data_IF_475684475956
#
_entry.id   IF_475684475956
#
_cell.length_a   1.000
_cell.length_b   1.000
_cell.length_c   1.000
_cell.angle_alpha   90.00
_cell.angle_beta   90.00
_cell.angle_gamma   90.00
#
_symmetry.space_group_name_H-M   'P 1'
#
loop_
_entity.id
_entity.type
_entity.pdbx_description
1 polymer ?
#
# COMPACT_ATOMS: atom_id res chain seq x y z
N UNK A 1 7.89 18.76 0.78
CA UNK A 1 8.00 17.84 2.22
C UNK A 1 7.35 16.62 1.77
N UNK A 2 7.03 16.13 0.50
CA UNK A 2 6.22 14.68 0.36
C UNK A 2 7.18 14.03 -0.23
N UNK A 3 8.45 13.98 -0.03
CA UNK A 3 9.60 13.16 0.07
C UNK A 3 9.85 12.24 1.10
N UNK A 4 9.55 12.91 2.51
CA UNK A 4 10.08 12.32 3.20
C UNK A 4 8.77 11.19 3.41
N UNK A 5 7.32 11.20 3.42
CA UNK A 5 6.37 10.61 3.59
C UNK A 5 6.08 9.41 2.81
N UNK A 6 6.93 9.54 1.93
CA UNK A 6 6.83 8.62 0.84
C UNK A 6 8.10 7.67 1.15
N UNK A 7 9.13 8.08 2.13
CA UNK A 7 10.32 7.21 2.30
C UNK A 7 9.90 6.72 3.59
N UNK A 8 9.05 6.97 4.30
CA UNK A 8 8.74 6.60 5.76
C UNK A 8 7.55 5.39 5.63
N UNK A 9 6.37 6.16 4.51
CA UNK A 9 5.55 4.93 3.91
C UNK A 9 6.21 3.41 3.30
N UNK A 10 7.26 3.74 2.53
CA UNK A 10 7.93 2.70 1.74
C UNK A 10 8.69 1.79 2.84
N UNK A 11 9.17 2.44 4.23
CA UNK A 11 9.68 1.65 4.75
C UNK A 11 8.95 0.73 6.03
N UNK A 12 8.10 1.30 6.00
CA UNK A 12 6.89 0.58 6.65
C UNK A 12 6.28 -0.82 6.15
N UNK A 13 5.81 -0.11 4.90
CA UNK A 13 5.51 -1.63 3.71
C UNK A 13 6.82 -2.47 3.62
N UNK A 14 7.86 -2.05 3.21
CA UNK A 14 8.82 -3.12 3.34
C UNK A 14 8.72 -3.76 4.39
N UNK A 15 8.68 -3.12 5.70
CA UNK A 15 9.06 -3.80 6.93
C UNK A 15 7.81 -4.90 7.52
N UNK A 16 6.95 -4.48 6.93
CA UNK A 16 4.90 -5.10 7.26
C UNK A 16 4.28 -5.60 6.43
N UNK A 17 5.47 -5.52 5.24
CA UNK A 17 4.38 -6.59 3.46
C UNK A 17 5.26 -6.70 2.90
N UNK A 18 6.43 -6.85 2.96
CA UNK A 18 7.78 -7.51 2.70
C UNK A 18 7.39 -8.72 1.71
N UNK A 19 6.47 -9.52 2.16
CA UNK A 19 6.12 -10.85 1.20
C UNK A 19 5.03 -10.10 0.12
N UNK A 20 4.26 -9.44 0.46
CA UNK A 20 3.51 -8.65 -0.55
C UNK A 20 4.45 -7.79 -1.60
N UNK A 21 5.10 -6.98 -1.22
CA UNK A 21 5.93 -5.98 -1.57
C UNK A 21 6.92 -7.31 -2.90
N UNK A 22 7.54 -7.96 -2.54
CA UNK A 22 7.91 -9.14 -2.97
C UNK A 22 7.20 -9.64 -4.33
N UNK A 23 5.76 -10.25 -4.06
CA UNK A 23 5.02 -10.89 -4.46
C UNK A 23 4.55 -9.73 -5.76
N UNK A 24 4.20 -9.04 -5.10
CA UNK A 24 3.82 -7.93 -6.74
C UNK A 24 4.73 -7.59 -6.95
N UNK A 25 6.04 -7.34 -6.93
CA UNK A 25 7.11 -6.86 -7.78
C UNK A 25 7.53 -7.80 -8.88
N UNK A 26 7.36 -8.95 -8.27
CA UNK A 26 7.36 -10.39 -9.23
C UNK A 26 5.74 -10.96 -10.05
N UNK A 27 4.53 -9.89 -9.78
CA UNK A 27 3.82 -9.98 -10.48
C UNK A 27 3.02 -11.11 -10.31
N UNK A 28 3.44 -11.59 -8.99
CA UNK A 28 2.73 -12.95 -7.86
C UNK A 28 1.54 -12.10 -7.56
N UNK A 29 0.01 -12.87 -7.18
CA UNK A 29 -0.56 -12.63 -6.67
C UNK A 29 -0.03 -12.83 -5.10
N UNK A 30 -0.20 -11.62 -4.39
CA UNK A 30 -0.05 -11.89 -2.99
C UNK A 30 -0.72 -12.63 -2.11
N UNK A 31 -0.06 -13.14 -0.94
CA UNK A 31 -0.39 -14.60 0.03
C UNK A 31 -2.35 -14.44 0.16
N UNK A 32 -3.02 -14.84 0.21
CA UNK A 32 -4.64 -14.93 0.14
C UNK A 32 -4.87 -14.74 2.00
N UNK A 33 -3.60 -14.92 2.36
CA UNK A 33 -3.81 -14.54 4.18
C UNK A 33 -3.61 -13.20 4.54
N UNK A 34 -3.16 -12.34 3.56
CA UNK A 34 -2.77 -11.19 4.08
C UNK A 34 -3.95 -10.29 4.00
N UNK A 35 -4.14 -9.53 4.85
CA UNK A 35 -5.63 -8.50 4.70
C UNK A 35 -5.38 -7.84 3.52
N UNK A 36 -4.59 -7.44 2.81
CA UNK A 36 -4.51 -6.72 1.76
C UNK A 36 -4.68 -7.55 0.19
N UNK A 37 -4.96 -8.74 -0.14
CA UNK A 37 -5.33 -9.43 -0.58
C UNK A 37 -6.92 -9.43 -0.82
N UNK A 38 -7.61 -8.94 -0.34
CA UNK A 38 -9.47 -8.94 -0.58
C UNK A 38 -8.94 -7.18 -1.27
N UNK A 39 -8.16 -6.23 -0.80
CA UNK A 39 -8.43 -4.74 -1.33
C UNK A 39 -7.79 -4.80 -3.10
N UNK A 40 -7.24 -6.01 -3.41
CA UNK A 40 -6.43 -6.16 -5.17
C UNK A 40 -5.20 -4.61 -4.70
N UNK A 41 -4.30 -5.02 -4.31
CA UNK A 41 -2.95 -4.00 -4.14
C UNK A 41 -2.14 -4.27 -5.36
N UNK A 42 -1.91 -3.32 -5.68
CA UNK A 42 -0.84 -2.95 -6.65
C UNK A 42 0.54 -2.08 -6.29
N UNK A 43 1.81 -2.19 -7.07
CA UNK A 43 2.49 -1.62 -6.89
C UNK A 43 2.76 -0.50 -7.79
N UNK A 44 2.65 0.93 -7.51
CA UNK A 44 2.71 2.28 -8.07
C UNK A 44 3.95 2.34 -8.45
N UNK A 45 4.07 3.41 -9.44
CA UNK A 45 5.67 3.84 -9.56
C UNK A 45 6.84 3.99 -9.03
N UNK A 46 6.05 4.42 -7.49
CA UNK A 46 7.60 4.64 -6.92
C UNK A 46 7.50 3.63 -5.91
N UNK A 47 7.59 2.11 -6.18
CA UNK A 47 7.42 0.96 -5.31
C UNK A 47 7.06 0.72 -4.80
N UNK A 48 5.37 1.79 -4.24
CA UNK A 48 4.59 1.42 -2.79
C UNK A 48 3.23 0.64 -3.15
N UNK A 49 3.04 0.18 -2.16
CA UNK A 49 1.43 -0.59 -2.54
C UNK A 49 0.61 0.28 -2.15
N UNK A 50 0.25 0.30 -3.37
CA UNK A 50 -1.78 1.08 -2.79
C UNK A 50 -2.55 0.01 -3.32
N UNK A 51 -3.70 0.61 -2.96
CA UNK A 51 -4.81 -0.66 -2.73
C UNK A 51 -6.34 0.32 -3.96
N UNK A 52 -6.39 -0.35 -4.93
CA UNK A 52 -7.79 0.10 -5.74
C UNK A 52 -9.10 -0.16 -4.74
N UNK A 53 -9.70 1.16 -4.83
CA UNK A 53 -10.69 1.38 -3.84
C UNK A 53 -11.72 2.77 -4.71
N UNK A 54 -13.13 2.07 -5.34
CA UNK A 54 -14.36 2.90 -5.62
C UNK A 54 -13.83 3.29 -6.49
N UNK A 55 -14.94 2.66 -7.89
CA UNK A 55 -15.29 2.97 -9.03
C UNK A 55 -15.89 4.10 -9.60
N UNK A 56 -16.61 4.51 -8.09
CA UNK A 56 -17.84 6.02 -7.76
C UNK A 56 -17.50 6.81 -7.44
N UNK A 57 -16.18 7.47 -7.05
CA UNK A 57 -15.75 8.54 -6.14
C UNK A 57 -15.34 9.79 -7.14
N UNK A 58 -15.32 10.56 -6.89
CA UNK A 58 -15.26 12.40 -7.70
C UNK A 58 -13.88 12.35 -7.03
N UNK A 59 -13.45 11.51 -6.56
CA UNK A 59 -11.80 11.39 -5.63
C UNK A 59 -10.61 11.73 -6.50
N UNK A 60 -9.67 12.55 -5.58
CA UNK A 60 -8.32 12.66 -5.97
C UNK A 60 -7.65 11.37 -6.96
N UNK A 61 -6.46 11.08 -7.62
CA UNK A 61 -6.17 9.55 -7.55
C UNK A 61 -5.46 9.14 -6.36
N UNK A 62 -4.83 9.99 -5.51
CA UNK A 62 -4.41 9.66 -4.13
C UNK A 62 -5.58 9.14 -2.93
N UNK A 63 -6.80 9.64 -2.96
CA UNK A 63 -7.74 9.07 -2.36
C UNK A 63 -8.61 7.89 -3.29
N UNK A 64 -8.58 7.95 -4.48
CA UNK A 64 -8.93 6.90 -5.18
C UNK A 64 -7.89 5.60 -4.51
N UNK A 65 -6.86 5.57 -4.32
CA UNK A 65 -5.36 4.94 -4.55
C UNK A 65 -4.62 4.87 -3.52
N UNK A 66 -5.25 4.56 -1.70
CA UNK A 66 -4.75 4.85 -0.89
C UNK A 66 -3.29 4.40 -0.44
N UNK A 67 -2.34 4.96 0.02
CA UNK A 67 -1.20 4.32 0.39
C UNK A 67 -1.62 3.81 1.21
N UNK A 68 -1.75 2.33 1.52
CA UNK A 68 -1.29 1.16 2.36
C UNK A 68 -0.61 1.61 3.53
N UNK A 69 -0.71 1.79 4.90
CA UNK A 69 0.33 1.78 5.95
C UNK A 69 -0.09 0.49 6.85
N UNK A 70 0.58 -0.18 7.54
CA UNK A 70 0.23 -1.10 8.04
C UNK A 70 -0.11 -0.45 9.62
N UNK A 71 -1.02 -0.90 10.00
CA UNK A 71 -1.85 -0.62 11.32
C UNK A 71 -1.36 -0.50 12.59
N UNK A 72 -0.33 -1.49 12.96
CA UNK A 72 0.37 -1.74 14.04
C UNK A 72 2.30 -0.83 13.57
N UNK A 73 1.73 -0.09 12.73
CA UNK A 73 2.84 0.82 13.32
C UNK A 73 2.15 1.85 14.02
N UNK A 74 3.21 2.15 15.18
CA UNK A 74 3.22 3.60 15.81
C UNK A 74 2.17 4.84 15.15
N UNK A 75 1.87 5.01 13.97
CA UNK A 75 1.48 6.23 13.08
C UNK A 75 -0.28 6.12 13.67
N UNK A 76 -0.67 4.77 13.76
CA UNK A 76 -2.19 4.97 13.42
C UNK A 76 -3.04 5.23 15.00
N UNK A 77 -2.38 5.88 15.85
CA UNK A 77 -2.75 6.77 17.22
C UNK A 77 -2.51 8.12 17.26
N UNK A 78 -3.39 9.18 16.26
CA UNK A 78 -3.77 10.02 15.81
C UNK A 78 -5.62 10.36 15.95
#
# INVERSE_FOLDING_TARGET
MEAAERHWTKLAQAVWFNLELTALTRGREIFARSPLSKLTPFIDEHGLIRVGRLKHSILSYDERHPKILPKESHLTKL
#
